data_IF_701212918506
#
_entry.id   IF_701212918506
#
_cell.length_a   1.000
_cell.length_b   1.000
_cell.length_c   1.000
_cell.angle_alpha   90.00
_cell.angle_beta   90.00
_cell.angle_gamma   90.00
#
_symmetry.space_group_name_H-M   'P 1'
#
loop_
_entity.id
_entity.type
_entity.pdbx_description
1 polymer ?
#
# COMPACT_ATOMS: atom_id res chain seq x y z
N UNK A 1 -33.46 8.94 -1.68
CA UNK A 1 -32.94 9.01 -1.23
C UNK A 1 -32.80 7.23 -0.45
N UNK A 2 -31.75 6.93 -0.16
CA UNK A 2 -31.50 5.39 -0.47
C UNK A 2 -30.68 5.30 1.06
N UNK A 3 -31.65 4.37 2.08
CA UNK A 3 -31.36 4.17 3.35
C UNK A 3 -29.99 3.20 3.19
N UNK A 4 -28.35 2.76 4.04
CA UNK A 4 -27.73 1.68 3.86
C UNK A 4 -27.19 1.71 5.15
N UNK A 5 -26.54 0.59 5.41
CA UNK A 5 -26.38 1.11 7.09
C UNK A 5 -24.70 1.09 7.07
N UNK A 6 -23.97 -0.02 5.91
CA UNK A 6 -22.48 0.69 5.90
C UNK A 6 -22.75 1.17 4.09
N UNK A 7 -21.85 2.24 3.55
CA UNK A 7 -21.73 2.21 2.59
C UNK A 7 -20.01 2.06 2.74
N UNK A 8 -19.56 1.38 1.29
CA UNK A 8 -18.50 1.49 0.60
C UNK A 8 -17.81 2.02 -0.56
N UNK A 9 -16.80 2.93 -0.19
CA UNK A 9 -16.50 4.03 -1.45
C UNK A 9 -14.90 3.37 -1.72
N UNK A 10 -15.44 2.54 -2.78
CA UNK A 10 -14.16 1.98 -3.75
C UNK A 10 -14.32 0.55 -3.93
N UNK A 11 -13.88 -0.29 -5.04
CA UNK A 11 -13.99 -1.75 -5.47
C UNK A 11 -12.70 -2.38 -5.10
N UNK A 12 -11.55 -1.72 -4.59
CA UNK A 12 -10.19 -1.82 -4.82
C UNK A 12 -10.34 -2.90 -3.79
N UNK A 13 -9.09 -3.68 -3.44
CA UNK A 13 -8.32 -4.43 -2.39
C UNK A 13 -9.20 -4.36 -0.93
N UNK A 14 -9.07 -3.24 -0.38
CA UNK A 14 -9.70 -2.78 0.93
C UNK A 14 -11.24 -2.61 0.97
N UNK A 15 -11.68 -2.12 0.31
CA UNK A 15 -13.22 -2.20 -0.41
C UNK A 15 -14.01 -3.43 -0.31
N UNK A 16 -13.12 -4.54 -0.84
CA UNK A 16 -14.20 -6.22 -1.41
C UNK A 16 -13.57 -6.61 0.14
N UNK A 17 -12.43 -6.40 0.96
CA UNK A 17 -12.02 -7.17 2.73
C UNK A 17 -13.17 -6.68 3.28
N UNK A 18 -13.37 -5.29 2.99
CA UNK A 18 -14.74 -5.05 4.26
C UNK A 18 -16.02 -5.20 3.59
N UNK A 19 -16.37 -5.62 2.36
CA UNK A 19 -17.57 -6.06 2.03
C UNK A 19 -17.60 -7.34 2.15
N UNK A 20 -16.58 -8.33 2.40
CA UNK A 20 -16.34 -9.83 2.91
C UNK A 20 -16.47 -10.21 4.37
N UNK A 21 -15.76 -8.83 5.05
CA UNK A 21 -16.15 -9.09 6.40
C UNK A 21 -17.10 -7.84 7.37
N UNK A 22 -17.74 -7.43 6.63
CA UNK A 22 -18.95 -6.97 7.02
C UNK A 22 -20.17 -7.98 6.86
N UNK A 23 -19.91 -8.91 5.70
CA UNK A 23 -21.04 -10.13 4.91
C UNK A 23 -21.12 -10.82 6.20
N UNK A 24 -19.91 -11.32 6.88
CA UNK A 24 -19.59 -12.47 7.96
C UNK A 24 -20.35 -12.30 9.29
N UNK A 25 -20.78 -10.96 9.32
CA UNK A 25 -21.75 -9.93 11.05
C UNK A 25 -23.22 -10.13 10.00
N UNK A 26 -23.51 -10.58 8.96
CA UNK A 26 -24.53 -9.98 8.38
C UNK A 26 -25.15 -8.64 8.43
N UNK A 27 -24.54 -7.73 8.53
CA UNK A 27 -24.15 -6.13 8.51
C UNK A 27 -24.41 -5.70 7.04
N UNK A 28 -25.78 -5.03 6.88
CA UNK A 28 -25.80 -4.91 5.03
C UNK A 28 -25.07 -3.67 4.60
N UNK A 29 -24.87 -3.90 3.58
CA UNK A 29 -24.00 -2.79 2.96
C UNK A 29 -24.38 -2.52 1.76
N UNK A 30 -23.90 -1.18 0.63
CA UNK A 30 -23.73 -1.19 -0.39
C UNK A 30 -22.05 -0.71 -0.49
N UNK A 31 -21.72 -1.17 -1.63
CA UNK A 31 -20.21 -1.14 -2.45
C UNK A 31 -20.15 0.14 -3.72
N UNK A 32 -19.85 0.89 -3.89
CA UNK A 32 -19.78 1.85 -5.28
C UNK A 32 -18.58 1.48 -5.71
N UNK A 33 -18.57 1.74 -6.62
CA UNK A 33 -17.08 1.84 -7.72
C UNK A 33 -17.19 3.09 -8.67
N UNK A 34 -16.05 3.96 -9.02
CA UNK A 34 -16.07 4.87 -9.90
C UNK A 34 -16.07 4.18 -10.92
N UNK A 35 -15.20 3.17 -11.20
CA UNK A 35 -14.79 2.66 -12.53
C UNK A 35 -15.57 1.66 -12.98
N UNK A 36 -15.78 1.19 -14.22
CA UNK A 36 -16.55 -0.27 -14.55
C UNK A 36 -15.74 -1.48 -14.40
N UNK A 37 -15.32 -1.53 -13.11
CA UNK A 37 -14.67 -2.90 -12.87
C UNK A 37 -14.19 -2.48 -11.09
N UNK A 38 -13.91 -3.47 -10.80
CA UNK A 38 -13.02 -4.10 -9.45
C UNK A 38 -11.52 -3.93 -10.23
N UNK A 39 -10.73 -3.66 -9.19
CA UNK A 39 -9.33 -2.91 -8.82
C UNK A 39 -8.79 -2.65 -10.06
N UNK A 40 -10.01 -1.33 -10.68
CA UNK A 40 -9.18 -0.70 -11.83
C UNK A 40 -7.59 -0.12 -11.93
N UNK A 41 -7.27 0.09 -11.00
CA UNK A 41 -5.67 0.56 -10.87
C UNK A 41 -4.89 -0.61 -11.15
N UNK A 42 -5.24 -1.91 -10.57
CA UNK A 42 -4.42 -2.88 -11.53
C UNK A 42 -4.63 -3.45 -12.71
N UNK A 43 -6.16 -3.31 -13.53
CA UNK A 43 -6.32 -3.58 -14.25
C UNK A 43 -6.21 -2.47 -16.16
N UNK A 44 -6.29 -1.16 -15.34
CA UNK A 44 -5.98 -0.38 -16.33
C UNK A 44 -4.54 0.82 -16.26
N UNK A 45 -4.60 0.92 -15.30
CA UNK A 45 -3.35 1.84 -14.95
C UNK A 45 -2.14 1.16 -14.12
N UNK A 46 -2.01 -0.31 -14.40
CA UNK A 46 -0.46 -0.67 -14.56
C UNK A 46 0.03 -1.30 -15.67
N UNK A 47 1.25 -1.49 -15.47
CA UNK A 47 2.21 -1.89 -16.86
C UNK A 47 2.34 -3.76 -16.68
N UNK A 48 2.57 -4.29 -17.51
CA UNK A 48 2.09 -5.41 -18.01
C UNK A 48 3.11 -6.95 -16.67
N UNK A 49 4.81 -6.40 -16.62
CA UNK A 49 5.42 -7.06 -15.74
C UNK A 49 5.26 -7.02 -14.71
N UNK A 50 4.05 -6.19 -13.94
CA UNK A 50 4.30 -6.14 -12.52
C UNK A 50 4.07 -7.47 -11.83
N UNK A 51 4.70 -7.33 -10.54
CA UNK A 51 4.82 -8.54 -9.77
C UNK A 51 4.71 -7.63 -8.38
N UNK A 52 3.98 -8.77 -7.24
CA UNK A 52 3.72 -7.86 -6.01
C UNK A 52 5.43 -7.95 -5.66
N UNK A 53 5.66 -6.68 -5.02
CA UNK A 53 6.86 -6.80 -4.45
C UNK A 53 6.89 -7.52 -2.88
N UNK A 54 5.49 -7.78 -2.36
CA UNK A 54 5.34 -8.38 -0.98
C UNK A 54 5.51 -10.41 -1.59
N UNK A 55 5.55 -10.98 -0.55
CA UNK A 55 5.81 -12.62 -0.81
C UNK A 55 3.45 -12.07 -0.29
N UNK A 56 3.21 -13.60 -1.06
CA UNK A 56 2.06 -14.24 -1.42
C UNK A 56 0.99 -13.81 -0.36
N UNK A 57 2.03 -14.62 1.42
CA UNK A 57 1.17 -14.55 2.43
C UNK A 57 0.76 -12.84 2.79
N UNK A 58 1.45 -12.04 2.82
CA UNK A 58 0.86 -10.33 3.04
C UNK A 58 0.07 -10.16 2.27
N UNK A 59 -0.40 -10.88 0.88
CA UNK A 59 -1.43 -10.09 -0.42
C UNK A 59 -2.44 -10.78 -0.02
N UNK A 60 -2.90 -11.72 0.95
CA UNK A 60 -4.27 -12.43 0.89
C UNK A 60 -4.99 -11.48 1.63
N UNK A 61 -6.45 -11.68 0.99
CA UNK A 61 -7.61 -10.72 1.70
C UNK A 61 -7.87 -11.75 2.93
N UNK A 62 -9.30 -11.26 3.37
CA UNK A 62 -9.46 -11.52 4.89
C UNK A 62 -10.08 -12.72 4.20
N UNK A 63 -10.45 -14.00 4.60
CA UNK A 63 -10.64 -15.40 4.79
C UNK A 63 -10.65 -16.04 3.55
N UNK A 64 -9.58 -15.68 2.11
CA UNK A 64 -9.73 -16.36 1.18
C UNK A 64 -7.80 -16.22 1.10
N UNK A 65 -7.04 -17.24 1.38
CA UNK A 65 -5.71 -17.65 1.27
C UNK A 65 -5.13 -17.83 -0.01
N UNK A 66 -4.13 -17.79 -0.51
CA UNK A 66 -3.92 -18.04 -1.93
C UNK A 66 -3.88 -19.76 -2.32
N UNK A 67 -4.00 -20.01 -3.19
CA UNK A 67 -3.94 -21.56 -3.42
C UNK A 67 -2.25 -21.70 -3.18
N UNK A 68 -2.15 -23.06 -2.84
CA UNK A 68 -0.90 -23.48 -2.58
C UNK A 68 0.33 -23.47 -3.37
N UNK A 69 0.30 -23.79 -5.03
CA UNK A 69 0.90 -23.60 -6.27
C UNK A 69 0.70 -22.21 -6.76
N UNK A 70 0.33 -21.33 -6.00
CA UNK A 70 0.66 -19.84 -6.20
C UNK A 70 2.03 -19.21 -6.14
N UNK A 71 2.82 -18.65 -7.44
CA UNK A 71 4.04 -17.82 -6.70
C UNK A 71 4.34 -16.98 -5.43
N UNK A 72 5.05 -17.22 -5.15
CA UNK A 72 5.47 -16.28 -3.88
C UNK A 72 5.55 -15.01 -3.79
N UNK A 73 6.09 -14.26 -5.62
CA UNK A 73 5.50 -13.03 -5.71
C UNK A 73 4.60 -13.12 -6.98
N UNK A 74 3.28 -12.34 -6.50
CA UNK A 74 2.62 -12.90 -7.83
C UNK A 74 2.59 -11.88 -8.69
N UNK A 75 2.27 -12.45 -9.56
CA UNK A 75 2.30 -11.60 -11.20
C UNK A 75 0.77 -10.94 -11.47
N UNK A 76 0.68 -9.45 -11.66
CA UNK A 76 -0.66 -8.99 -11.96
C UNK A 76 -1.84 -9.84 -12.22
N UNK A 77 -1.67 -10.61 -13.22
CA UNK A 77 -2.71 -11.17 -13.67
C UNK A 77 -3.28 -12.48 -12.90
N UNK A 78 -2.19 -13.14 -11.88
CA UNK A 78 -3.06 -13.89 -10.83
C UNK A 78 -3.70 -13.31 -10.17
N UNK A 79 -2.94 -11.47 -9.48
CA UNK A 79 -3.71 -11.55 -8.74
C UNK A 79 -5.42 -10.49 -8.64
N UNK A 80 -5.19 -10.10 -10.73
CA UNK A 80 -6.18 -9.67 -10.36
C UNK A 80 -7.40 -11.23 -10.73
N UNK A 81 -7.03 -12.35 -11.36
CA UNK A 81 -7.91 -13.53 -11.25
C UNK A 81 -8.16 -13.80 -9.57
N UNK A 82 -7.16 -13.65 -8.75
CA UNK A 82 -7.84 -13.72 -7.66
C UNK A 82 -8.60 -12.63 -6.76
N UNK A 83 -8.53 -11.43 -7.04
CA UNK A 83 -9.80 -10.56 -6.84
C UNK A 83 -11.08 -11.02 -7.63
N UNK A 84 -11.64 -11.57 -8.54
CA UNK A 84 -12.07 -11.94 -9.09
C UNK A 84 -13.20 -13.17 -8.64
N UNK A 85 -12.05 -13.59 -7.97
CA UNK A 85 -12.48 -15.07 -7.53
C UNK A 85 -12.93 -15.04 -5.94
N UNK A 86 -12.17 -13.94 -5.75
CA UNK A 86 -12.87 -13.34 -4.40
C UNK A 86 -14.37 -12.96 -4.09
N UNK A 87 -14.38 -12.19 -5.37
CA UNK A 87 -15.72 -11.36 -5.58
C UNK A 87 -17.09 -12.31 -5.96
N UNK A 88 -16.36 -13.09 -6.47
CA UNK A 88 -17.48 -14.23 -6.71
C UNK A 88 -17.63 -15.13 -5.29
N UNK A 89 -16.46 -15.96 -4.47
CA UNK A 89 -16.76 -16.49 -3.62
C UNK A 89 -17.37 -16.02 -2.12
N UNK A 90 -17.37 -14.45 -2.10
CA UNK A 90 -18.48 -13.36 -1.10
C UNK A 90 -19.49 -12.98 -1.63
N UNK A 91 -19.78 -13.37 -3.26
CA UNK A 91 -21.31 -12.90 -3.56
C UNK A 91 -20.95 -11.50 -3.72
N UNK A 92 -20.01 -10.84 -3.80
CA UNK A 92 -19.64 -8.84 -3.52
C UNK A 92 -20.42 -8.24 -5.19
N UNK A 93 -21.36 -7.56 -4.60
CA UNK A 93 -22.01 -6.90 -5.91
C UNK A 93 -21.63 -5.38 -6.09
N UNK A 94 -20.25 -4.85 -6.26
CA UNK A 94 -20.34 -3.59 -6.77
C UNK A 94 -21.12 -2.45 -7.29
N UNK A 95 -21.07 -1.70 -7.21
CA UNK A 95 -22.65 -0.49 -8.19
C UNK A 95 -21.14 0.31 -8.86
N UNK A 96 -20.87 -0.49 -9.73
CA UNK A 96 -19.66 0.13 -10.85
C UNK A 96 -20.35 1.43 -11.84
N UNK A 97 -19.58 2.45 -12.09
CA UNK A 97 -20.07 3.68 -12.92
C UNK A 97 -20.83 4.62 -11.75
N UNK A 98 -20.40 4.37 -10.23
CA UNK A 98 -20.46 4.95 -9.49
C UNK A 98 -19.65 5.89 -9.02
N UNK A 99 -19.73 7.29 -9.00
CA UNK A 99 -18.77 8.08 -8.32
C UNK A 99 -19.26 9.23 -6.91
N UNK A 100 -18.74 9.00 -6.16
CA UNK A 100 -19.29 9.83 -4.52
C UNK A 100 -18.27 10.76 -4.83
N UNK A 101 -19.02 12.66 -5.03
CA UNK A 101 -18.50 13.45 -4.95
C UNK A 101 -18.41 14.31 -3.78
N UNK A 102 -19.53 13.84 -2.66
CA UNK A 102 -19.75 14.71 -1.29
C UNK A 102 -20.41 13.87 -0.39
N UNK A 103 -19.49 13.80 0.83
CA UNK A 103 -19.90 13.50 2.08
C UNK A 103 -20.24 14.67 2.89
N UNK A 104 -21.32 14.31 4.04
CA UNK A 104 -21.18 15.35 5.28
C UNK A 104 -21.87 14.42 6.03
N UNK A 105 -21.55 14.44 7.65
CA UNK A 105 -21.91 13.63 8.49
C UNK A 105 -22.79 14.72 9.52
N UNK A 106 -24.39 14.07 9.70
CA UNK A 106 -24.89 15.27 10.41
C UNK A 106 -25.16 14.73 11.99
N UNK A 107 -25.07 15.14 12.66
CA UNK A 107 -24.55 15.23 14.48
C UNK A 107 -25.91 15.19 14.87
N UNK A 108 -27.34 15.67 14.67
CA UNK A 108 -28.56 15.39 15.26
C UNK A 108 -29.15 14.11 14.46
N UNK A 109 -29.09 13.19 13.03
CA UNK A 109 -29.37 12.57 12.73
C UNK A 109 -28.81 11.69 12.62
N UNK A 110 -27.49 11.44 13.07
CA UNK A 110 -26.53 10.29 13.57
C UNK A 110 -26.27 9.64 12.10
N UNK A 111 -26.11 10.07 11.09
CA UNK A 111 -25.96 9.34 9.53
C UNK A 111 -24.85 10.61 8.71
N UNK A 112 -24.16 9.56 7.60
CA UNK A 112 -23.60 10.16 6.46
C UNK A 112 -24.69 10.82 5.63
N UNK A 113 -24.83 11.91 5.41
CA UNK A 113 -25.43 12.17 4.17
C UNK A 113 -24.58 12.35 2.66
N UNK A 114 -24.73 11.26 1.94
CA UNK A 114 -23.33 11.14 0.61
C UNK A 114 -24.25 11.46 -0.87
N UNK A 115 -23.62 12.40 -1.45
CA UNK A 115 -24.14 12.54 -2.76
C UNK A 115 -23.29 11.78 -3.89
N UNK A 116 -24.23 10.91 -4.58
CA UNK A 116 -23.00 10.38 -5.94
C UNK A 116 -23.57 10.25 -6.94
N UNK A 117 -23.20 10.14 -8.09
CA UNK A 117 -23.46 10.61 -9.03
C UNK A 117 -23.18 8.63 -10.43
N UNK A 118 -24.19 8.05 -10.36
CA UNK A 118 -24.30 7.34 -11.10
C UNK A 118 -24.16 7.50 -12.78
N UNK A 119 -23.38 7.56 -13.24
CA UNK A 119 -22.85 7.93 -14.52
C UNK A 119 -23.89 6.97 -15.85
N UNK A 120 -23.85 5.71 -15.39
CA UNK A 120 -24.17 4.53 -16.42
C UNK A 120 -26.02 5.34 -16.60
N UNK A 121 -26.46 5.57 -15.43
CA UNK A 121 -27.77 6.75 -15.52
C UNK A 121 -27.75 7.81 -15.56
N UNK A 122 -26.64 8.62 -15.57
CA UNK A 122 -26.43 10.10 -15.89
C UNK A 122 -27.66 10.40 -14.51
N UNK A 123 -27.57 9.79 -13.27
CA UNK A 123 -28.20 10.27 -11.76
C UNK A 123 -27.69 10.71 -11.08
N UNK A 124 -28.20 11.80 -10.22
CA UNK A 124 -28.14 11.84 -8.64
C UNK A 124 -28.52 10.87 -7.94
N UNK A 125 -27.50 9.98 -7.18
CA UNK A 125 -28.11 9.24 -5.99
C UNK A 125 -27.46 9.73 -4.54
N UNK A 126 -29.04 9.90 -4.11
CA UNK A 126 -28.47 10.80 -2.43
C UNK A 126 -28.65 9.02 -1.36
N UNK A 127 -27.43 8.81 -0.77
CA UNK A 127 -27.10 7.93 0.28
C UNK A 127 -27.42 9.11 1.43
N UNK A 128 -28.39 7.92 2.41
CA UNK A 128 -28.08 8.12 4.03
C UNK A 128 -27.54 6.80 4.43
N UNK A 129 -26.19 6.78 5.02
CA UNK A 129 -25.60 5.51 5.74
C UNK A 129 -25.34 6.18 7.07
N UNK A 130 -25.52 4.71 7.72
CA UNK A 130 -24.84 5.24 9.10
C UNK A 130 -23.49 5.06 10.00
N UNK A 131 -22.91 4.37 8.74
CA UNK A 131 -21.10 4.07 9.02
C UNK A 131 -21.14 4.09 7.32
N UNK A 132 -19.43 5.06 7.20
CA UNK A 132 -19.20 5.63 5.56
C UNK A 132 -17.71 4.78 5.62
N UNK A 133 -17.47 4.21 4.84
CA UNK A 133 -15.49 3.36 4.70
C UNK A 133 -15.19 4.30 3.44
N UNK A 134 -14.19 4.64 3.67
CA UNK A 134 -13.67 5.60 2.25
C UNK A 134 -12.40 4.33 1.80
N UNK A 135 -12.41 3.52 0.77
CA UNK A 135 -11.52 2.45 0.24
C UNK A 135 -11.00 2.98 -1.38
N UNK A 136 -11.29 4.60 -1.71
CA UNK A 136 -10.84 4.97 -2.92
C UNK A 136 -9.21 4.68 -3.11
N UNK A 137 -8.50 4.45 -2.60
CA UNK A 137 -7.30 4.43 -2.43
C UNK A 137 -6.40 5.50 -2.66
N UNK A 138 -5.16 5.74 -1.91
CA UNK A 138 -4.19 6.58 -2.15
C UNK A 138 -3.34 7.15 -3.45
N UNK A 139 -2.99 5.95 -4.25
CA UNK A 139 -2.66 6.23 -5.94
C UNK A 139 -3.46 6.36 -6.79
N UNK A 140 -4.55 6.63 -6.84
CA UNK A 140 -5.87 6.50 -7.94
C UNK A 140 -5.59 7.85 -8.50
N UNK A 141 -4.90 8.89 -8.25
CA UNK A 141 -4.51 10.30 -9.22
C UNK A 141 -3.44 10.24 -9.47
N UNK A 142 -3.15 10.64 -10.88
CA UNK A 142 -1.68 11.09 -11.26
C UNK A 142 -1.13 12.15 -10.55
N UNK A 143 0.36 12.36 -10.77
CA UNK A 143 0.69 13.27 -10.65
C UNK A 143 2.00 14.05 -11.09
N UNK A 144 1.96 14.87 -12.44
CA UNK A 144 3.06 15.34 -13.09
C UNK A 144 3.24 16.60 -12.49
N UNK A 145 4.31 17.03 -11.86
CA UNK A 145 4.96 18.16 -11.35
C UNK A 145 5.28 19.24 -12.75
N UNK A 146 5.10 20.39 -12.68
CA UNK A 146 5.37 21.48 -13.60
C UNK A 146 6.62 21.52 -13.80
N UNK A 147 7.50 21.13 -14.96
CA UNK A 147 8.76 20.95 -15.35
C UNK A 147 9.32 21.96 -16.00
N UNK A 148 9.85 22.96 -16.22
CA UNK A 148 9.66 24.40 -17.15
C UNK A 148 10.01 23.91 -18.84
N UNK A 149 10.00 23.87 -19.45
CA UNK A 149 10.11 23.59 -20.82
C UNK A 149 9.42 22.43 -21.14
N UNK A 150 8.73 21.79 -20.37
CA UNK A 150 8.09 20.14 -20.83
C UNK A 150 7.12 20.34 -22.31
N UNK A 151 6.41 21.53 -21.95
CA UNK A 151 5.38 21.85 -22.89
C UNK A 151 6.34 21.71 -24.67
N UNK A 152 6.97 22.31 -24.38
CA UNK A 152 8.16 22.35 -25.80
C UNK A 152 8.92 21.40 -26.13
N UNK A 153 8.91 20.38 -25.51
CA UNK A 153 9.37 19.22 -25.75
C UNK A 153 9.13 18.07 -27.15
N UNK A 154 9.79 18.25 -27.98
CA UNK A 154 9.56 17.43 -29.48
C UNK A 154 8.78 15.66 -29.00
N UNK A 155 9.64 15.42 -28.10
CA UNK A 155 9.03 14.08 -27.66
C UNK A 155 8.14 13.48 -26.74
N UNK A 156 7.51 12.50 -26.86
CA UNK A 156 6.65 11.86 -25.99
C UNK A 156 7.01 11.76 -24.90
N UNK A 157 5.94 12.49 -23.90
CA UNK A 157 5.90 12.50 -22.12
C UNK A 157 4.86 11.57 -21.60
N UNK A 158 4.81 10.62 -21.03
CA UNK A 158 3.97 10.53 -20.02
C UNK A 158 4.31 9.61 -18.76
N UNK A 159 2.97 9.84 -17.90
CA UNK A 159 3.11 9.25 -17.02
C UNK A 159 3.19 7.69 -16.24
N UNK A 160 3.78 7.08 -15.23
CA UNK A 160 3.66 5.95 -14.70
C UNK A 160 2.29 5.02 -15.18
N UNK A 161 1.39 6.17 -15.08
CA UNK A 161 0.07 4.82 -14.78
C UNK A 161 -0.38 4.84 -16.81
N UNK A 162 0.27 5.31 -17.62
CA UNK A 162 0.16 5.03 -18.58
C UNK A 162 1.36 4.52 -19.59
N UNK A 163 2.25 3.98 -18.98
CA UNK A 163 3.29 2.72 -19.18
C UNK A 163 2.51 1.77 -19.42
N UNK A 164 3.26 0.70 -20.24
CA UNK A 164 2.55 -0.55 -20.46
C UNK A 164 3.80 -1.53 -20.43
N UNK A 165 4.82 -1.23 -21.19
CA UNK A 165 5.76 -2.51 -21.74
C UNK A 165 7.17 -1.13 -22.56
N UNK A 166 8.39 -1.61 -22.15
CA UNK A 166 9.28 -1.20 -22.94
C UNK A 166 9.65 -2.17 -24.38
N UNK A 167 8.85 -2.43 -24.65
CA UNK A 167 8.82 -3.21 -25.96
C UNK A 167 8.65 -1.86 -27.12
N UNK A 168 8.33 -1.06 -27.26
CA UNK A 168 7.68 0.82 -27.84
C UNK A 168 8.42 1.27 -27.97
N UNK A 169 9.45 1.03 -27.24
CA UNK A 169 10.73 1.91 -26.56
C UNK A 169 11.97 1.44 -27.20
N UNK A 170 12.02 0.33 -28.02
CA UNK A 170 13.45 -0.51 -28.32
C UNK A 170 14.19 0.56 -29.21
N UNK A 171 15.16 0.70 -28.71
CA UNK A 171 16.39 1.62 -29.24
C UNK A 171 16.39 3.49 -29.77
N UNK A 172 15.25 3.57 -28.72
CA UNK A 172 15.31 4.97 -28.37
C UNK A 172 15.70 5.52 -26.83
N UNK A 173 16.21 7.50 -26.78
CA UNK A 173 16.70 7.40 -25.52
C UNK A 173 15.43 7.25 -24.56
N UNK A 174 15.15 7.05 -23.67
CA UNK A 174 14.63 7.19 -22.60
C UNK A 174 14.96 7.77 -21.32
N UNK A 175 14.35 8.87 -20.88
CA UNK A 175 14.64 9.41 -19.21
C UNK A 175 12.85 8.92 -18.67
N UNK A 176 13.89 8.30 -17.09
CA UNK A 176 12.96 8.10 -16.47
C UNK A 176 13.00 9.35 -15.12
N UNK A 177 11.97 10.07 -15.09
CA UNK A 177 12.43 11.02 -13.66
C UNK A 177 12.33 10.56 -12.42
N UNK A 178 12.87 10.12 -11.77
CA UNK A 178 12.39 9.38 -10.31
C UNK A 178 12.18 8.11 -10.03
N UNK A 179 13.10 7.63 -9.02
CA UNK A 179 13.46 6.82 -8.14
C UNK A 179 12.61 5.78 -7.31
N UNK A 180 11.24 5.96 -7.16
CA UNK A 180 10.33 5.02 -6.61
C UNK A 180 10.23 3.67 -7.27
N UNK A 181 9.69 2.67 -6.34
CA UNK A 181 9.13 1.44 -7.01
C UNK A 181 9.28 1.16 -8.35
N UNK A 182 7.56 2.25 -8.58
CA UNK A 182 7.56 2.01 -10.09
C UNK A 182 8.54 2.58 -10.94
N UNK A 183 9.13 3.48 -11.04
CA UNK A 183 10.30 4.26 -11.81
C UNK A 183 11.85 3.28 -12.09
N UNK A 184 11.78 2.70 -11.10
CA UNK A 184 12.49 1.77 -11.33
C UNK A 184 12.89 0.64 -11.69
N UNK A 185 11.44 -0.13 -11.55
CA UNK A 185 10.40 -1.33 -12.65
C UNK A 185 10.68 -0.59 -13.88
N UNK A 186 10.14 0.68 -14.05
CA UNK A 186 9.94 0.74 -15.81
C UNK A 186 11.18 1.25 -16.21
N UNK A 187 12.27 1.70 -15.70
CA UNK A 187 13.32 1.59 -16.05
C UNK A 187 13.98 0.58 -16.49
N UNK A 188 14.31 -0.25 -15.41
CA UNK A 188 14.48 -1.73 -15.66
C UNK A 188 14.04 -2.80 -16.75
N UNK A 189 12.68 -2.59 -16.97
CA UNK A 189 11.94 -2.96 -18.20
C UNK A 189 12.30 -2.44 -19.75
N UNK A 190 12.65 -1.23 -19.62
CA UNK A 190 12.76 -0.50 -20.21
C UNK A 190 14.37 -0.77 -21.33
N UNK A 191 15.06 -1.04 -20.21
CA UNK A 191 16.57 -1.04 -20.71
C UNK A 191 16.82 -2.99 -20.82
N UNK A 192 15.48 -3.51 -20.30
CA UNK A 192 15.28 -4.96 -20.59
C UNK A 192 15.03 -5.24 -22.03
N UNK A 193 14.19 -4.43 -22.58
CA UNK A 193 13.70 -4.04 -23.93
C UNK A 193 14.60 -3.40 -25.12
N UNK A 194 16.06 -2.91 -24.53
CA UNK A 194 16.99 -2.20 -25.83
C UNK A 194 16.83 -1.11 -25.72
N UNK A 195 15.86 -0.05 -24.77
CA UNK A 195 15.90 1.22 -24.59
C UNK A 195 17.02 1.69 -23.86
N UNK A 196 17.62 2.99 -24.68
CA UNK A 196 18.55 3.95 -24.12
C UNK A 196 18.79 4.54 -22.75
N UNK A 197 18.30 3.92 -21.76
CA UNK A 197 17.40 4.29 -20.47
C UNK A 197 18.50 5.21 -19.39
N UNK A 198 17.96 6.04 -18.89
CA UNK A 198 18.56 7.10 -18.11
C UNK A 198 17.47 7.43 -16.74
N UNK A 199 17.78 7.52 -15.31
CA UNK A 199 17.24 7.67 -14.48
C UNK A 199 17.73 9.32 -13.76
N UNK A 200 16.67 10.03 -13.20
CA UNK A 200 17.05 11.11 -12.69
C UNK A 200 16.54 10.89 -11.26
N UNK A 201 17.60 10.83 -9.90
CA UNK A 201 16.82 10.96 -8.68
C UNK A 201 17.69 12.16 -8.32
N UNK A 202 16.28 12.77 -7.89
CA UNK A 202 16.62 14.17 -6.65
C UNK A 202 17.26 13.81 -5.21
N UNK A 203 17.05 12.66 -5.00
CA UNK A 203 16.71 12.40 -3.20
C UNK A 203 18.24 11.43 -2.94
N UNK A 204 18.59 10.84 -1.95
CA UNK A 204 19.05 9.54 -1.90
C UNK A 204 18.49 8.58 -1.95
N UNK A 205 18.58 7.46 -2.20
CA UNK A 205 17.78 5.79 -2.21
C UNK A 205 18.13 5.06 -1.50
N UNK A 206 17.11 4.33 -0.64
CA UNK A 206 17.78 3.13 -0.34
C UNK A 206 17.30 1.72 -0.94
N UNK A 207 17.98 1.39 -1.56
CA UNK A 207 17.88 -0.03 -2.77
C UNK A 207 17.56 -1.40 -1.57
N UNK A 208 16.92 -2.20 -1.19
CA UNK A 208 16.44 -3.05 -0.95
C UNK A 208 16.00 -4.45 -1.54
N UNK A 209 16.76 -5.48 -1.28
CA UNK A 209 16.68 -6.73 -2.27
C UNK A 209 15.38 -7.24 -1.68
N UNK A 210 14.49 -7.94 -2.70
CA UNK A 210 13.55 -8.55 -2.16
C UNK A 210 13.61 -9.98 -1.32
N UNK A 211 15.14 -10.46 -1.46
CA UNK A 211 15.17 -11.68 -0.37
C UNK A 211 15.73 -11.57 0.80
N UNK A 212 16.24 -9.95 1.17
CA UNK A 212 16.25 -8.87 2.44
C UNK A 212 15.00 -9.05 2.84
N UNK A 213 14.19 -8.03 2.29
CA UNK A 213 12.92 -7.92 3.15
C UNK A 213 12.24 -9.51 3.62
N UNK A 214 11.82 -9.92 2.87
CA UNK A 214 11.18 -11.33 3.35
C UNK A 214 12.20 -11.80 4.81
N UNK A 215 13.03 -11.71 4.58
CA UNK A 215 14.11 -12.01 6.30
C UNK A 215 14.26 -10.77 6.97
N UNK A 216 13.77 -9.29 6.56
CA UNK A 216 13.37 -8.55 7.86
C UNK A 216 11.98 -7.84 8.26
N UNK A 217 11.17 -8.32 7.52
CA UNK A 217 9.39 -9.32 8.34
C UNK A 217 10.09 -10.24 9.07
N UNK A 218 10.31 -11.24 8.82
CA UNK A 218 10.78 -12.66 9.85
C UNK A 218 11.01 -12.23 10.81
N UNK A 219 12.56 -11.11 10.75
CA UNK A 219 13.25 -10.64 12.09
C UNK A 219 12.28 -9.79 12.00
N UNK A 220 11.62 -9.23 12.24
CA UNK A 220 10.60 -7.96 12.89
C UNK A 220 9.75 -8.46 13.94
N UNK A 221 9.84 -10.02 13.97
CA UNK A 221 9.19 -10.43 14.98
C UNK A 221 10.23 -10.50 16.66
N UNK A 222 11.63 -10.03 16.22
CA UNK A 222 12.78 -9.62 17.42
C UNK A 222 12.97 -8.20 17.03
N UNK A 223 12.93 -7.72 18.02
CA UNK A 223 12.59 -6.40 18.27
C UNK A 223 14.37 -5.89 18.34
N UNK A 224 15.01 -5.56 16.84
CA UNK A 224 15.90 -4.93 16.56
C UNK A 224 16.11 -3.53 17.41
N UNK A 225 16.58 -3.54 18.67
CA UNK A 225 16.96 -1.92 18.86
C UNK A 225 17.74 -1.42 18.11
N UNK A 226 18.08 -0.33 16.83
CA UNK A 226 18.59 0.49 16.05
C UNK A 226 18.57 1.88 16.58
N UNK A 227 20.03 1.67 17.68
CA UNK A 227 20.75 2.81 18.05
C UNK A 227 21.12 3.88 16.94
N UNK A 228 20.82 4.93 16.99
CA UNK A 228 21.13 5.96 16.11
C UNK A 228 22.85 6.90 16.51
N UNK A 229 23.57 7.30 15.69
CA UNK A 229 24.83 7.60 15.51
C UNK A 229 24.91 9.01 16.85
N UNK A 230 26.01 9.07 17.78
CA UNK A 230 26.27 10.04 18.81
C UNK A 230 27.46 9.55 19.93
N UNK A 231 27.05 8.65 20.34
CA UNK A 231 28.22 7.58 20.94
C UNK A 231 29.62 7.45 20.14
N UNK A 232 30.65 7.91 20.98
CA UNK A 232 31.92 7.75 20.18
C UNK A 232 32.76 6.22 20.38
N UNK A 233 32.94 6.36 18.66
CA UNK A 233 34.62 5.45 18.48
C UNK A 233 34.96 4.15 19.17
N UNK A 234 34.58 2.96 18.47
CA UNK A 234 35.59 1.85 18.60
C UNK A 234 36.01 1.17 17.85
N UNK A 235 37.07 1.30 16.85
CA UNK A 235 37.67 0.42 15.80
C UNK A 235 37.57 -1.09 15.95
N UNK A 236 37.14 -1.77 15.01
CA UNK A 236 37.07 -2.95 14.61
C UNK A 236 37.92 -3.27 13.22
N UNK A 237 38.49 -3.35 13.28
CA UNK A 237 39.62 -3.75 12.28
C UNK A 237 39.31 -5.60 11.84
N UNK A 238 39.73 -5.60 10.76
CA UNK A 238 39.36 -7.21 10.31
C UNK A 238 40.54 -8.13 10.62
N UNK A 239 40.62 -9.15 11.02
CA UNK A 239 41.61 -10.68 10.78
C UNK A 239 43.19 -10.50 11.24
N UNK A 240 43.63 -11.35 12.26
CA UNK A 240 44.72 -12.36 12.24
C UNK A 240 45.02 -12.89 13.31
N UNK A 241 44.99 -13.88 13.38
CA UNK A 241 45.67 -14.78 13.93
C UNK A 241 45.96 -14.88 15.40
N UNK A 242 46.89 -15.80 15.85
CA UNK A 242 47.15 -16.67 16.97
C UNK A 242 47.48 -16.45 18.30
N UNK A 243 46.30 -16.81 18.77
CA UNK A 243 46.92 -17.63 20.34
C UNK A 243 46.86 -16.71 21.78
N UNK A 244 47.08 -17.68 22.78
CA UNK A 244 47.09 -17.30 23.77
C UNK A 244 45.55 -17.30 24.98
N UNK A 245 44.67 -17.75 26.18
CA UNK A 245 44.53 -17.60 27.23
C UNK A 245 45.70 -17.13 28.09
N UNK A 246 45.49 -16.67 29.41
CA UNK A 246 44.12 -16.60 30.05
C UNK A 246 44.08 -15.62 30.73
N UNK A 247 43.11 -15.38 32.26
CA UNK A 247 42.76 -14.80 33.21
C UNK A 247 42.23 -13.77 34.22
N UNK A 248 40.98 -14.41 34.93
CA UNK A 248 40.79 -13.81 36.09
C UNK A 248 39.75 -12.47 35.91
N UNK A 249 38.69 -12.73 36.46
CA UNK A 249 37.67 -12.69 37.61
C UNK A 249 38.27 -11.27 37.79
N UNK A 250 36.90 -10.25 38.27
CA UNK A 250 36.69 -9.67 39.36
C UNK A 250 34.87 -9.31 39.55
N UNK A 251 34.18 -10.06 40.30
CA UNK A 251 32.93 -9.81 41.11
C UNK A 251 32.71 -7.87 41.53
N UNK A 252 31.56 -7.63 41.32
CA UNK A 252 30.30 -7.93 42.11
C UNK A 252 29.73 -6.24 41.72
N UNK A 253 28.87 -5.87 42.73
CA UNK A 253 27.51 -5.35 42.06
C UNK A 253 26.83 -4.09 43.03
N UNK A 254 26.43 -2.93 42.68
CA UNK A 254 25.65 -2.07 43.14
C UNK A 254 24.52 -1.67 42.78
N UNK A 255 23.35 -0.99 43.48
CA UNK A 255 22.22 -1.12 43.88
C UNK A 255 21.73 0.09 44.04
N UNK A 256 20.51 0.65 43.70
CA UNK A 256 19.11 1.60 44.68
C UNK A 256 18.95 2.56 43.73
N UNK A 257 17.73 3.26 42.98
CA UNK A 257 16.71 3.50 44.15
C UNK A 257 15.84 4.35 43.56
N UNK A 258 13.95 3.94 43.27
CA UNK A 258 13.16 4.42 43.51
C UNK A 258 12.63 5.96 43.61
N UNK A 259 11.09 6.01 43.76
CA UNK A 259 10.27 7.18 44.09
C UNK A 259 10.06 7.54 42.94
N UNK A 260 8.72 8.43 42.46
CA UNK A 260 7.60 8.24 43.19
C UNK A 260 5.95 8.52 42.47
N UNK A 261 4.75 7.81 42.01
CA UNK A 261 3.42 8.64 42.04
C UNK A 261 2.61 8.91 40.87
N UNK A 262 1.33 8.34 40.46
CA UNK A 262 -0.05 9.28 40.85
C UNK A 262 -1.11 8.38 40.08
N UNK A 263 -2.18 8.16 40.64
CA UNK A 263 -3.56 7.22 40.28
C UNK A 263 -4.83 8.06 40.04
N UNK A 264 -5.94 7.60 40.41
CA UNK A 264 -6.53 7.30 38.96
C UNK A 264 -7.54 7.96 38.21
N UNK A 265 -8.29 8.21 37.47
CA UNK A 265 -9.45 8.26 37.11
C UNK A 265 -10.90 6.91 36.15
N UNK A 266 -11.53 6.31 37.40
CA UNK A 266 -13.08 5.55 36.11
C UNK A 266 -13.55 6.11 35.26
N UNK A 267 -13.76 5.20 34.23
CA UNK A 267 -15.44 5.69 33.51
C UNK A 267 -15.65 4.18 32.87
N UNK A 268 -17.02 4.11 32.96
CA UNK A 268 -17.41 2.75 32.78
C UNK A 268 -17.49 3.02 31.17
N UNK A 269 -16.82 1.84 30.43
CA UNK A 269 -17.30 1.71 29.40
C UNK A 269 -16.72 0.17 29.17
N UNK A 270 -18.13 -0.72 28.83
CA UNK A 270 -18.28 -2.22 28.86
C UNK A 270 -17.59 -2.30 27.16
N UNK A 271 -16.49 -2.68 27.50
CA UNK A 271 -15.42 -3.26 26.06
C UNK A 271 -16.06 -4.41 25.99
N UNK A 272 -17.26 -4.88 24.06
CA UNK A 272 -16.92 -6.23 24.02
C UNK A 272 -15.51 -6.48 23.72
N UNK A 273 -15.01 -7.75 24.27
CA UNK A 273 -13.39 -8.52 23.44
C UNK A 273 -13.96 -9.44 22.98
N UNK A 274 -13.41 -9.20 21.70
CA UNK A 274 -13.36 -9.88 20.36
C UNK A 274 -12.17 -9.97 19.82
N UNK A 275 -11.00 -10.56 18.99
CA UNK A 275 -10.03 -10.49 18.78
C UNK A 275 -9.71 -9.28 17.30
N UNK A 276 -9.76 -8.25 17.67
CA UNK A 276 -9.38 -7.28 16.48
C UNK A 276 -8.47 -6.15 17.61
N UNK A 277 -7.40 -6.63 17.48
CA UNK A 277 -6.48 -6.07 18.22
C UNK A 277 -5.79 -4.75 16.59
N UNK A 278 -6.31 -3.91 17.03
CA UNK A 278 -5.76 -2.35 16.01
C UNK A 278 -4.92 -2.16 16.72
N UNK A 279 -3.79 -2.36 16.42
CA UNK A 279 -2.34 -1.57 16.53
C UNK A 279 -2.69 -0.44 15.86
N UNK A 280 -2.74 0.57 16.55
CA UNK A 280 -2.32 1.75 16.58
C UNK A 280 -0.63 2.19 17.37
N UNK A 281 0.14 1.76 16.16
CA UNK A 281 1.51 2.52 16.55
C UNK A 281 1.89 3.60 15.08
N UNK A 282 1.70 4.74 16.05
CA UNK A 282 2.35 5.66 15.67
C UNK A 282 3.93 5.70 14.65
N UNK A 283 3.68 5.30 13.88
CA UNK A 283 5.00 5.33 13.01
C UNK A 283 4.40 6.26 11.13
N UNK A 284 4.93 6.93 11.26
CA UNK A 284 4.73 7.56 9.88
C UNK A 284 4.72 6.37 8.84
N UNK A 285 3.77 6.16 7.85
CA UNK A 285 3.63 5.10 7.07
C UNK A 285 2.94 3.99 7.19
N UNK A 286 1.83 3.74 7.65
CA UNK A 286 0.85 2.55 7.91
C UNK A 286 1.29 1.59 6.74
N UNK A 287 1.43 0.52 6.28
CA UNK A 287 1.62 -0.78 5.57
C UNK A 287 -0.08 -0.70 4.95
N UNK A 288 -0.37 -0.31 3.60
CA UNK A 288 -1.16 -0.69 2.61
C UNK A 288 -0.25 -0.66 1.38
N UNK A 289 0.09 -2.23 0.15
CA UNK A 289 0.69 -2.07 -0.60
C UNK A 289 -0.49 -1.69 -1.77
N UNK A 290 -0.49 -0.28 -2.17
CA UNK A 290 -1.08 0.17 -3.01
C UNK A 290 0.49 0.75 -3.18
N UNK A 291 1.23 1.00 -4.77
CA UNK A 291 2.52 1.84 -4.88
C UNK A 291 2.36 1.85 -6.47
N UNK A 292 1.04 2.80 -6.55
CA UNK A 292 0.81 3.24 -8.56
C UNK A 292 1.36 4.86 -8.59
N UNK A 293 2.43 5.39 -8.32
CA UNK A 293 2.28 6.56 -8.46
C UNK A 293 3.75 7.32 -7.70
N UNK A 294 4.55 7.43 -8.98
CA UNK A 294 5.14 8.76 -9.73
C UNK A 294 6.00 8.70 -10.39
N UNK A 295 6.03 9.09 -11.54
CA UNK A 295 7.27 9.38 -12.44
C UNK A 295 7.12 9.33 -13.79
N UNK A 296 7.67 9.95 -14.73
CA UNK A 296 7.53 10.56 -15.85
C UNK A 296 8.52 9.49 -16.66
N UNK A 297 8.14 9.35 -17.98
CA UNK A 297 9.21 8.72 -19.10
C UNK A 297 9.53 9.77 -19.93
N UNK A 298 10.22 9.69 -20.47
CA UNK A 298 10.37 10.77 -21.52
C UNK A 298 11.11 9.74 -22.61
N UNK A 299 10.66 9.89 -23.93
CA UNK A 299 11.86 9.68 -25.17
C UNK A 299 12.33 10.43 -26.19
N UNK A 300 13.44 10.53 -26.43
CA UNK A 300 14.17 10.78 -27.84
C UNK A 300 13.57 10.02 -28.95
#
# INVERSE_FOLDING_TARGET
>A
MEEVVVLIVGAGPAGLATAACVSQFSIPYVIVERENCSASLWRNRTYDRLKLHLAREFCELPHMPYPADTPTYIPKNTFIKYVDDYIECFAIHPRYLTVVESSTYDFNGKYWSIMAHDMAKCKIVNYRAKFLVVASGENSVENIPVIPGLENFPGVAIHSSCYKSGIDYSGRNVLVIGSGNSGMEIAYDLASHGANTSIIIRSPVCILYVTLTANLFYRSYFILHIVKDGDPFVTADSCNDKGINPTRDDTSPLSSSKDDRWSPFDDGKCRIRGPLQAWHHKTRKGSICAEVGNWSIRSD
#
